data_IF_943627764303
#
_entry.id   IF_943627764303
#
_cell.length_a   1.000
_cell.length_b   1.000
_cell.length_c   1.000
_cell.angle_alpha   90.00
_cell.angle_beta   90.00
_cell.angle_gamma   90.00
#
_symmetry.space_group_name_H-M   'P 1'
#
loop_
_entity.id
_entity.type
_entity.pdbx_description
1 polymer ?
#
# COMPACT_ATOMS: atom_id res chain seq x y z
N UNK A 1 -2.91 -18.93 -5.21
CA UNK A 1 -3.53 -18.05 -5.65
C UNK A 1 -4.95 -18.11 -4.02
N UNK A 2 -4.96 -16.68 -3.17
CA UNK A 2 -5.72 -16.48 -2.21
C UNK A 2 -6.68 -15.51 -2.52
N UNK A 3 -7.82 -16.40 -3.18
CA UNK A 3 -9.66 -15.14 -2.76
C UNK A 3 -8.96 -14.07 -3.74
N UNK A 4 -10.10 -14.20 -5.40
CA UNK A 4 -9.98 -13.55 -5.73
C UNK A 4 -11.32 -12.52 -5.88
N UNK A 5 -11.73 -13.20 -4.69
CA UNK A 5 -13.33 -11.94 -4.37
C UNK A 5 -12.62 -11.01 -3.41
N UNK A 6 -11.77 -11.34 -2.91
CA UNK A 6 -11.36 -9.76 -1.63
C UNK A 6 -9.63 -9.85 -1.99
N UNK A 7 -8.97 -10.20 -2.64
CA UNK A 7 -7.58 -9.88 -2.94
C UNK A 7 -7.06 -9.94 -4.67
N UNK A 8 -6.78 -8.70 -4.86
CA UNK A 8 -6.34 -8.69 -6.32
C UNK A 8 -7.55 -8.11 -7.01
N UNK A 9 -7.12 -7.82 -8.03
CA UNK A 9 -7.78 -6.98 -9.00
C UNK A 9 -6.87 -5.72 -9.84
N UNK A 10 -7.08 -5.03 -10.64
CA UNK A 10 -6.19 -4.01 -11.94
C UNK A 10 -6.32 -2.81 -10.41
N UNK A 11 -6.59 -2.53 -9.48
CA UNK A 11 -6.10 -1.33 -8.56
C UNK A 11 -5.03 -2.11 -7.60
N UNK A 12 -4.83 -3.65 -7.51
CA UNK A 12 -4.03 -4.39 -6.49
C UNK A 12 -2.83 -5.28 -7.43
N UNK A 13 -2.72 -4.72 -8.47
CA UNK A 13 -1.63 -5.51 -9.60
C UNK A 13 -0.58 -6.15 -8.73
N UNK A 14 0.06 -5.10 -8.37
CA UNK A 14 1.15 -5.19 -7.48
C UNK A 14 1.37 -4.72 -5.89
N UNK A 15 2.06 -5.65 -4.92
CA UNK A 15 2.08 -5.08 -3.81
C UNK A 15 3.83 -4.84 -3.80
N UNK A 16 4.31 -3.63 -2.87
CA UNK A 16 5.48 -3.05 -2.82
C UNK A 16 5.47 -2.72 -1.35
N UNK A 17 6.80 -3.59 -0.62
CA UNK A 17 7.50 -3.04 0.46
C UNK A 17 8.76 -2.27 0.58
N UNK A 18 8.99 -1.53 1.66
CA UNK A 18 10.34 -1.23 0.93
C UNK A 18 11.49 -2.05 2.30
N UNK A 19 12.38 -1.94 1.83
CA UNK A 19 14.34 -2.18 2.17
C UNK A 19 14.15 -1.67 3.62
N UNK A 20 14.02 -0.38 3.94
CA UNK A 20 13.39 -0.06 4.75
C UNK A 20 13.06 -0.01 5.64
N UNK A 21 11.77 -0.54 5.54
CA UNK A 21 10.45 -0.93 6.62
C UNK A 21 11.00 -2.35 6.95
N UNK A 22 11.37 -3.21 5.87
CA UNK A 22 12.32 -4.37 6.40
C UNK A 22 13.09 -4.35 7.42
N UNK A 23 14.34 -3.28 7.92
CA UNK A 23 15.01 -3.39 8.54
C UNK A 23 14.41 -2.64 10.11
N UNK A 24 13.50 -1.63 9.56
CA UNK A 24 12.76 -1.36 10.99
C UNK A 24 12.04 -2.69 11.93
N UNK A 25 11.39 -3.83 10.75
CA UNK A 25 10.70 -4.64 11.35
C UNK A 25 11.82 -6.32 12.00
N UNK A 26 13.18 -5.94 11.45
CA UNK A 26 14.16 -6.83 11.90
C UNK A 26 14.78 -6.56 13.31
N UNK A 27 14.59 -5.46 13.75
CA UNK A 27 14.53 -4.58 15.15
C UNK A 27 13.53 -5.50 15.95
N UNK A 28 12.27 -4.88 15.52
CA UNK A 28 11.39 -5.43 16.36
C UNK A 28 10.96 -6.43 16.41
N UNK A 29 11.07 -7.70 15.20
CA UNK A 29 10.78 -9.07 15.32
C UNK A 29 12.33 -9.96 15.86
N UNK A 30 13.39 -9.00 16.08
CA UNK A 30 14.61 -9.73 16.56
C UNK A 30 15.69 -10.19 16.12
N UNK A 31 15.02 -10.61 14.24
CA UNK A 31 15.35 -11.25 13.09
C UNK A 31 15.25 -10.51 11.70
N UNK A 32 16.34 -10.87 10.76
CA UNK A 32 15.96 -10.22 9.55
C UNK A 32 14.68 -10.80 8.99
N UNK A 33 13.60 -10.20 8.25
CA UNK A 33 12.32 -11.23 7.61
C UNK A 33 13.00 -11.44 6.50
N UNK A 34 12.51 -12.24 5.76
CA UNK A 34 13.22 -12.26 4.37
C UNK A 34 12.43 -11.97 2.99
N UNK A 35 13.07 -11.66 2.31
CA UNK A 35 11.70 -11.08 0.65
C UNK A 35 10.68 -11.79 0.58
N UNK A 36 9.94 -11.24 0.65
CA UNK A 36 8.20 -11.77 -0.03
C UNK A 36 7.68 -12.46 1.42
N UNK A 37 8.57 -12.22 2.98
CA UNK A 37 7.31 -12.21 3.93
C UNK A 37 6.22 -11.61 4.05
N UNK A 38 6.07 -10.32 3.73
CA UNK A 38 4.81 -9.48 4.56
C UNK A 38 3.92 -9.76 2.71
N UNK A 39 4.54 -10.29 1.92
CA UNK A 39 3.58 -10.93 1.02
C UNK A 39 3.58 -10.21 -0.67
N UNK A 40 4.55 -9.13 -0.27
CA UNK A 40 5.13 -8.03 -1.36
C UNK A 40 5.55 -8.81 -2.72
N UNK A 41 5.31 -8.36 -3.87
CA UNK A 41 5.84 -8.95 -5.11
C UNK A 41 7.18 -8.17 -5.19
N UNK A 42 7.18 -7.20 -4.85
CA UNK A 42 8.33 -6.14 -5.34
C UNK A 42 8.50 -5.54 -3.93
N UNK A 43 10.39 -5.54 -3.65
CA UNK A 43 10.76 -4.83 -2.18
C UNK A 43 11.69 -3.47 -3.00
N UNK A 44 11.49 -2.57 -2.79
CA UNK A 44 12.23 -1.35 -3.16
C UNK A 44 12.99 -1.17 -2.06
N UNK A 45 14.30 -0.74 -2.30
CA UNK A 45 15.37 -0.04 -1.45
C UNK A 45 14.75 1.42 -0.77
N UNK A 46 13.97 2.18 -1.46
CA UNK A 46 13.11 3.09 -0.42
C UNK A 46 11.64 3.19 -1.03
N UNK A 47 11.07 4.07 -0.87
CA UNK A 47 9.89 5.02 -1.53
C UNK A 47 9.87 6.72 -1.64
N UNK A 48 11.60 7.00 -1.48
CA UNK A 48 12.01 8.08 -1.49
C UNK A 48 11.57 9.10 -0.42
N UNK A 49 12.02 10.25 -0.58
CA UNK A 49 11.82 11.49 0.75
C UNK A 49 10.37 11.73 0.86
N UNK A 50 9.39 11.18 2.56
CA UNK A 50 8.51 11.55 2.57
C UNK A 50 7.18 10.44 2.40
N UNK A 51 6.63 10.81 2.97
CA UNK A 51 5.07 9.62 3.02
C UNK A 51 4.80 9.39 1.12
N UNK A 52 4.22 8.20 0.60
CA UNK A 52 3.78 7.95 -0.33
C UNK A 52 1.57 8.60 -0.04
N UNK A 53 1.53 9.34 -0.82
CA UNK A 53 0.18 9.72 -1.29
C UNK A 53 -0.33 8.56 -2.37
N UNK A 54 -1.33 8.23 -2.19
CA UNK A 54 -2.79 7.49 -3.01
C UNK A 54 -2.70 8.05 -4.49
N UNK A 55 -2.21 7.95 -5.15
CA UNK A 55 -2.03 8.55 -6.66
C UNK A 55 -0.26 8.86 -7.21
N UNK A 56 0.33 8.88 -6.25
CA UNK A 56 1.98 8.86 -6.55
C UNK A 56 2.48 7.66 -7.42
N UNK A 57 3.62 7.89 -8.02
CA UNK A 57 3.41 6.65 -9.13
C UNK A 57 5.17 6.36 -9.50
N UNK A 58 5.31 5.12 -9.99
CA UNK A 58 6.72 4.41 -9.59
C UNK A 58 7.02 3.81 -11.02
N UNK A 59 8.07 4.60 -11.58
CA UNK A 59 8.57 3.56 -12.37
C UNK A 59 9.40 2.87 -12.00
N UNK A 60 9.32 1.82 -12.93
CA UNK A 60 10.40 0.60 -12.59
C UNK A 60 10.94 -0.08 -13.59
N UNK A 61 12.47 0.19 -13.73
CA UNK A 61 13.10 -0.34 -14.88
C UNK A 61 14.13 0.71 -15.39
N UNK A 62 15.32 0.37 -15.97
CA UNK A 62 16.54 0.90 -16.55
C UNK A 62 16.05 1.95 -18.37
N UNK A 63 15.09 1.10 -18.64
CA UNK A 63 14.92 1.96 -20.02
C UNK A 63 13.68 1.92 -19.99
N UNK A 64 13.51 3.17 -20.42
CA UNK A 64 11.89 4.03 -20.23
C UNK A 64 10.71 3.94 -21.47
N UNK A 65 10.96 2.93 -21.92
CA UNK A 65 10.77 2.37 -23.52
C UNK A 65 10.35 0.97 -22.85
N UNK A 66 10.79 0.33 -21.61
CA UNK A 66 9.87 -1.22 -21.40
C UNK A 66 9.99 -1.17 -20.12
N UNK A 67 10.32 0.34 -19.35
CA UNK A 67 9.74 0.07 -17.72
C UNK A 67 8.33 -0.03 -17.62
N UNK A 68 8.10 -0.49 -16.44
CA UNK A 68 6.60 -0.50 -15.82
C UNK A 68 6.67 1.23 -14.90
N UNK A 69 5.25 1.84 -15.47
CA UNK A 69 4.94 2.65 -14.80
C UNK A 69 3.58 2.14 -13.39
N UNK A 70 3.54 2.35 -12.56
CA UNK A 70 2.98 1.66 -11.84
C UNK A 70 2.11 3.20 -10.81
N UNK A 71 1.20 3.05 -9.77
CA UNK A 71 0.21 4.18 -9.40
C UNK A 71 -0.12 3.32 -8.17
N UNK A 72 0.35 4.30 -6.72
CA UNK A 72 -0.57 3.72 -5.78
C UNK A 72 -2.15 3.77 -5.74
N UNK A 73 -2.27 2.88 -5.11
CA UNK A 73 -3.69 2.84 -4.93
C UNK A 73 -4.59 2.72 -3.68
N UNK A 74 -3.73 2.10 -2.83
CA UNK A 74 -4.65 1.37 -1.46
C UNK A 74 -2.99 1.15 -0.75
N UNK A 75 -3.65 0.99 0.72
CA UNK A 75 -2.56 0.40 1.84
C UNK A 75 -2.89 -1.30 1.86
N UNK A 76 -2.02 -1.66 2.55
CA UNK A 76 -2.21 -3.02 3.00
C UNK A 76 -2.87 -2.97 4.28
N UNK A 77 -4.15 -3.43 4.33
CA UNK A 77 -5.09 -4.16 5.13
C UNK A 77 -4.52 -5.43 6.42
N UNK A 78 -4.00 -5.63 6.52
CA UNK A 78 -4.27 -6.44 7.30
C UNK A 78 -4.95 -7.40 7.36
N UNK A 79 -4.94 -9.05 7.09
CA UNK A 79 -6.02 -9.66 7.31
C UNK A 79 -5.57 -11.04 8.02
N UNK A 80 -5.88 -12.16 8.02
CA UNK A 80 -6.00 -13.40 8.88
C UNK A 80 -5.12 -14.32 8.47
N UNK A 81 -5.31 -14.37 7.29
CA UNK A 81 -4.13 -14.98 6.30
C UNK A 81 -2.67 -14.51 6.55
N UNK A 82 -2.75 -13.41 6.48
CA UNK A 82 -1.50 -12.54 6.93
C UNK A 82 -1.06 -12.94 8.20
N UNK A 83 -1.84 -12.66 9.28
CA UNK A 83 -1.79 -13.43 10.57
C UNK A 83 -1.28 -14.51 10.87
N UNK A 84 -1.71 -15.78 10.29
CA UNK A 84 -1.04 -17.15 9.96
C UNK A 84 -0.13 -17.36 9.67
N UNK A 85 0.24 -16.62 8.24
CA UNK A 85 1.85 -16.29 8.01
C UNK A 85 2.57 -15.64 9.00
N UNK A 86 2.67 -15.01 9.81
CA UNK A 86 3.11 -14.33 10.64
C UNK A 86 3.25 -15.03 12.16
N UNK A 87 2.04 -16.13 12.31
CA UNK A 87 2.19 -17.08 13.31
C UNK A 87 2.34 -15.98 14.58
N UNK A 88 2.35 -15.00 14.87
CA UNK A 88 2.03 -14.38 16.04
C UNK A 88 0.83 -13.97 16.86
N UNK A 89 0.50 -14.16 17.64
CA UNK A 89 -0.85 -13.71 18.47
C UNK A 89 -0.93 -12.35 18.12
N UNK A 90 -2.11 -11.92 18.04
CA UNK A 90 -2.24 -10.25 18.07
C UNK A 90 -1.33 -9.18 16.69
N UNK A 91 -0.86 -10.43 15.70
CA UNK A 91 0.33 -9.90 14.62
C UNK A 91 -0.93 -8.55 13.50
N UNK A 92 -1.91 -8.35 13.21
CA UNK A 92 -3.10 -7.68 12.59
C UNK A 92 -2.91 -6.25 13.48
N UNK A 93 -2.92 -6.52 15.06
CA UNK A 93 -2.62 -5.26 15.82
C UNK A 93 -1.61 -4.63 15.64
N UNK A 94 -0.62 -5.13 15.11
CA UNK A 94 0.65 -4.96 15.93
C UNK A 94 1.15 -4.25 14.27
N UNK A 95 0.60 -4.75 13.15
CA UNK A 95 1.17 -4.37 11.94
C UNK A 95 0.33 -2.76 11.51
N UNK A 96 -0.64 -3.30 12.35
CA UNK A 96 -1.70 -1.82 11.63
C UNK A 96 -1.09 -0.60 12.80
N UNK A 97 -0.71 -0.59 13.89
CA UNK A 97 0.12 -0.12 14.80
C UNK A 97 1.12 0.42 14.54
N UNK A 98 2.12 0.00 13.66
CA UNK A 98 3.45 0.09 13.33
C UNK A 98 3.02 1.47 12.13
N UNK A 99 2.47 1.23 11.59
CA UNK A 99 2.03 2.33 10.33
C UNK A 99 2.90 2.13 9.17
N UNK A 100 3.51 0.91 8.93
CA UNK A 100 4.35 0.77 7.66
C UNK A 100 3.65 -0.52 6.62
N UNK A 101 2.75 0.26 6.22
CA UNK A 101 1.90 -0.91 5.71
C UNK A 101 2.22 -1.64 3.86
N UNK A 102 3.31 -0.41 3.64
CA UNK A 102 3.94 -0.66 2.24
C UNK A 102 2.30 -0.04 1.12
N UNK A 103 2.56 -0.46 0.09
CA UNK A 103 1.63 0.07 -1.42
C UNK A 103 1.01 -1.08 -2.10
N UNK A 104 0.13 -0.82 -2.28
CA UNK A 104 -0.71 -1.98 -3.56
C UNK A 104 -0.46 -0.41 -4.54
N UNK A 105 -0.66 -1.24 -6.08
CA UNK A 105 -0.45 -0.06 -7.19
C UNK A 105 -1.37 -0.99 -8.11
N UNK A 106 -1.90 -0.24 -9.25
CA UNK A 106 -2.35 -0.82 -10.23
C UNK A 106 -1.33 -0.39 -10.95
N UNK A 107 -1.18 -0.96 -12.49
CA UNK A 107 0.07 -0.73 -13.23
C UNK A 107 -0.69 0.12 -14.29
N UNK A 108 -0.44 1.21 -14.85
CA UNK A 108 -0.72 2.23 -15.62
C UNK A 108 -0.23 2.13 -17.39
N UNK A 109 1.35 1.83 -17.16
CA UNK A 109 2.22 1.54 -18.28
C UNK A 109 2.61 -0.10 -18.11
N UNK A 110 2.75 -1.54 -19.21
CA UNK A 110 2.82 -2.18 -18.77
C UNK A 110 4.17 -2.03 -19.42
N UNK A 111 5.11 -3.12 -18.33
CA UNK A 111 6.79 -2.93 -18.96
C UNK A 111 7.41 -4.38 -18.00
N UNK A 112 8.39 -4.64 -18.40
CA UNK A 112 9.31 -5.76 -17.51
C UNK A 112 10.24 -5.00 -16.50
N UNK A 113 10.26 -6.34 -15.77
CA UNK A 113 11.06 -5.62 -14.34
C UNK A 113 12.14 -6.86 -13.68
N UNK A 114 13.18 -6.14 -13.85
CA UNK A 114 14.24 -7.13 -13.03
C UNK A 114 14.70 -7.13 -12.03
N UNK A 115 15.59 -7.79 -10.67
CA UNK A 115 15.89 -7.38 -9.83
C UNK A 115 17.49 -6.81 -9.76
N UNK A 116 17.68 -5.47 -8.94
CA UNK A 116 18.57 -4.39 -9.27
C UNK A 116 17.74 -3.13 -10.30
N UNK A 117 17.19 -3.29 -10.79
CA UNK A 117 16.29 -1.98 -11.35
C UNK A 117 16.13 -1.12 -10.61
N UNK A 118 15.88 0.33 -11.45
CA UNK A 118 15.90 2.02 -10.49
C UNK A 118 14.57 1.86 -10.21
N UNK A 119 14.23 2.54 -9.33
CA UNK A 119 12.67 3.01 -8.82
C UNK A 119 12.82 4.53 -8.92
N UNK A 120 11.96 5.06 -9.70
CA UNK A 120 11.85 6.35 -9.47
C UNK A 120 10.62 6.74 -9.02
N UNK A 121 10.16 7.79 -8.12
CA UNK A 121 8.96 7.97 -7.29
C UNK A 121 8.40 9.31 -8.53
N UNK A 122 7.56 9.54 -9.17
CA UNK A 122 6.68 10.69 -9.42
C UNK A 122 5.37 10.98 -8.70
N UNK A 123 5.31 12.54 -8.79
CA UNK A 123 4.22 12.72 -7.65
C UNK A 123 3.21 12.66 -8.57
N UNK A 124 1.50 11.96 -7.85
CA UNK A 124 0.78 11.79 -8.35
C UNK A 124 -0.43 12.67 -8.42
N UNK A 125 0.08 14.15 -7.52
CA UNK A 125 -1.15 14.91 -7.19
C UNK A 125 -1.05 15.69 -5.98
N UNK A 126 -0.92 16.84 -6.10
CA UNK A 126 -0.59 17.58 -4.58
C UNK A 126 -1.99 17.56 -3.69
N UNK A 127 -1.61 17.47 -2.67
CA UNK A 127 -3.09 17.47 -1.21
C UNK A 127 -3.77 16.12 -1.69
N UNK A 128 -3.34 15.16 -2.16
CA UNK A 128 -3.97 14.09 -2.14
C UNK A 128 -3.42 13.44 -0.55
N UNK A 129 -4.01 12.49 0.32
CA UNK A 129 -3.65 11.51 1.43
C UNK A 129 -2.98 10.84 1.16
N UNK A 130 -2.07 10.65 2.20
CA UNK A 130 -0.88 9.19 2.30
C UNK A 130 -1.73 8.28 2.32
N UNK A 131 -0.95 7.07 1.82
CA UNK A 131 -1.17 5.71 2.30
C UNK A 131 -1.77 5.44 3.49
N UNK A 132 -0.85 5.90 4.53
CA UNK A 132 -0.94 5.46 6.07
C UNK A 132 -2.38 6.47 6.60
N UNK A 133 -2.65 8.04 5.56
CA UNK A 133 -3.99 8.62 6.04
C UNK A 133 -5.04 7.90 5.83
N UNK A 134 -4.66 6.33 4.71
CA UNK A 134 -6.02 5.67 4.15
C UNK A 134 -6.01 4.57 5.31
N UNK A 135 -4.95 4.05 5.46
CA UNK A 135 -4.97 2.85 6.35
C UNK A 135 -5.75 3.29 8.02
N UNK A 136 -5.44 4.26 8.24
CA UNK A 136 -5.85 5.14 9.69
C UNK A 136 -7.50 5.36 9.46
N UNK A 137 -7.75 5.99 8.37
CA UNK A 137 -9.04 6.07 8.11
C UNK A 137 -10.20 4.77 8.23
N UNK A 138 -8.95 3.70 7.37
CA UNK A 138 -10.05 2.07 7.30
C UNK A 138 -10.19 1.73 8.88
N UNK A 139 -9.35 1.89 10.24
CA UNK A 139 -9.18 1.34 11.15
C UNK A 139 -10.36 2.37 12.30
N UNK A 140 -10.80 3.77 11.80
CA UNK A 140 -10.81 4.65 12.76
C UNK A 140 -12.92 4.55 12.58
N UNK A 141 -13.13 4.38 13.55
CA UNK A 141 -15.11 4.20 13.98
C UNK A 141 -15.27 5.86 13.55
N UNK A 142 -14.88 6.50 13.52
CA UNK A 142 -15.55 8.04 12.94
C UNK A 142 -13.98 8.82 12.64
N UNK A 143 -14.06 8.75 11.17
CA UNK A 143 -12.82 9.78 10.30
C UNK A 143 -13.30 11.02 10.61
N UNK A 144 -12.47 11.86 10.39
CA UNK A 144 -12.56 13.19 9.98
C UNK A 144 -13.20 13.66 8.70
N UNK A 145 -14.39 13.40 7.83
CA UNK A 145 -15.27 13.74 7.05
C UNK A 145 -14.42 14.60 5.76
N UNK A 146 -13.30 15.30 5.75
CA UNK A 146 -12.81 16.27 4.86
C UNK A 146 -11.44 15.38 4.24
N UNK A 147 -10.81 14.38 5.39
CA UNK A 147 -9.84 13.10 4.99
C UNK A 147 -11.03 12.06 4.08
N UNK A 148 -12.05 12.03 4.45
CA UNK A 148 -12.46 11.09 3.86
C UNK A 148 -13.21 11.50 2.04
N UNK A 149 -13.40 13.08 2.23
CA UNK A 149 -13.46 13.70 0.96
C UNK A 149 -12.29 13.48 0.03
N UNK A 150 -11.35 14.05 0.63
CA UNK A 150 -10.14 13.93 -0.23
C UNK A 150 -9.62 12.60 -0.82
N UNK A 151 -9.98 11.85 0.03
CA UNK A 151 -9.27 10.34 -0.45
C UNK A 151 -10.36 10.30 -1.74
N UNK A 152 -11.79 10.48 -1.49
CA UNK A 152 -12.29 9.98 -2.74
C UNK A 152 -12.31 10.51 -3.82
N UNK A 153 -11.55 11.82 -3.69
CA UNK A 153 -11.02 12.86 -5.24
C UNK A 153 -9.77 12.02 -5.63
N UNK A 154 -8.95 10.98 -4.44
CA UNK A 154 -7.86 10.41 -5.05
C UNK A 154 -7.49 9.40 -5.68
N UNK A 155 -6.61 8.53 -6.50
CA UNK A 155 -7.18 7.57 -7.62
C UNK A 155 -7.04 6.22 -6.69
N UNK A 156 -8.29 6.01 -5.56
CA UNK A 156 -8.31 4.57 -4.52
C UNK A 156 -8.33 3.83 -5.42
N UNK A 157 -8.20 2.64 -5.24
CA UNK A 157 -8.75 1.50 -5.16
C UNK A 157 -9.97 0.88 -5.34
N UNK A 158 -11.13 0.14 -5.72
CA UNK A 158 -12.71 0.55 -5.84
C UNK A 158 -12.98 0.02 -4.43
N UNK A 159 -12.07 -1.06 -4.18
CA UNK A 159 -12.15 -1.77 -2.42
C UNK A 159 -12.07 -0.68 -1.73
N UNK A 160 -11.29 0.56 -1.58
CA UNK A 160 -11.29 1.39 -0.14
C UNK A 160 -11.68 2.81 -0.74
N UNK A 161 -12.38 2.46 -1.96
CA UNK A 161 -13.56 3.78 -2.63
C UNK A 161 -14.29 3.25 -1.82
N UNK A 162 -14.99 2.32 -1.92
CA UNK A 162 -16.30 1.68 -1.10
C UNK A 162 -16.55 1.66 0.20
N UNK A 163 -15.27 1.49 0.88
CA UNK A 163 -15.45 1.98 2.05
C UNK A 163 -15.33 2.98 2.68
N UNK A 164 -14.24 3.99 2.00
CA UNK A 164 -14.56 5.12 2.57
C UNK A 164 -15.99 5.74 2.34
N UNK A 165 -16.59 5.66 1.03
CA UNK A 165 -17.95 6.26 0.66
C UNK A 165 -18.96 5.86 1.85
N UNK A 166 -18.69 4.22 2.06
CA UNK A 166 -19.92 3.87 3.86
C UNK A 166 -19.71 4.52 5.16
N UNK A 167 -18.25 5.00 4.92
CA UNK A 167 -17.85 5.81 6.35
C UNK A 167 -18.37 7.23 6.26
N UNK A 168 -18.06 7.94 5.16
CA UNK A 168 -18.61 8.79 4.83
C UNK A 168 -20.04 8.87 5.09
N UNK A 169 -20.67 8.56 4.38
CA UNK A 169 -22.41 8.36 4.13
C UNK A 169 -23.44 8.33 5.89
N UNK A 170 -22.28 7.16 6.83
CA UNK A 170 -22.44 7.33 8.33
C UNK A 170 -22.21 8.71 9.28
N UNK A 171 -21.54 9.47 8.66
CA UNK A 171 -21.36 10.88 9.40
C UNK A 171 -22.50 12.15 9.30
N UNK A 172 -23.67 11.58 7.83
CA UNK A 172 -24.96 12.32 7.69
C UNK A 172 -26.20 11.94 8.20
N UNK A 173 -26.15 10.48 8.73
CA UNK A 173 -26.92 10.13 9.54
C UNK A 173 -26.96 9.98 11.51
#
# INVERSE_FOLDING_TARGET
VADVENHGGPDQALYLYSSEDYAWWAGELGAAPEPGTFGENITVSSFGSGDVRIGDRFRIGADPLESVLVEATAARIPCSVFAKRMGEPGWVKRFAAARRPGIYVRVLEPGEVAAGDPVERINGGDGYPTVVDLMDAWYDASPDPQLLERLLRSPLAERARTNVEQKLARVFV
#
